data_IF_846746904261
#
_entry.id   IF_846746904261
#
_cell.length_a   1.000
_cell.length_b   1.000
_cell.length_c   1.000
_cell.angle_alpha   90.00
_cell.angle_beta   90.00
_cell.angle_gamma   90.00
#
_symmetry.space_group_name_H-M   'P 1'
#
loop_
_entity.id
_entity.type
_entity.pdbx_description
1 polymer ?
#
# COMPACT_ATOMS: atom_id res chain seq x y z
N UNK A 1 -20.17 -0.73 -20.77
CA UNK A 1 -20.60 0.58 -20.28
C UNK A 1 -19.59 1.33 -19.13
N UNK A 2 -18.31 1.63 -19.13
CA UNK A 2 -17.15 1.88 -18.46
C UNK A 2 -17.59 2.70 -17.58
N UNK A 3 -17.98 2.75 -16.02
CA UNK A 3 -17.95 3.62 -15.29
C UNK A 3 -16.38 4.27 -14.78
N UNK A 4 -16.15 5.27 -15.69
CA UNK A 4 -14.74 6.32 -15.67
C UNK A 4 -15.05 6.59 -14.29
N UNK A 5 -14.84 6.38 -13.06
CA UNK A 5 -14.77 7.23 -11.98
C UNK A 5 -14.13 8.42 -12.36
N UNK A 6 -15.07 9.36 -12.35
CA UNK A 6 -15.32 10.75 -12.21
C UNK A 6 -15.51 10.81 -11.15
N UNK A 7 -15.13 10.80 -10.03
CA UNK A 7 -15.59 11.02 -8.42
C UNK A 7 -14.02 12.13 -8.19
N UNK A 8 -14.93 13.34 -8.47
CA UNK A 8 -14.50 14.83 -8.18
C UNK A 8 -14.29 14.91 -6.92
N UNK A 9 -14.02 14.57 -5.73
CA UNK A 9 -13.72 15.08 -4.40
C UNK A 9 -13.96 16.14 -4.67
N UNK A 10 -14.86 17.34 -4.21
CA UNK A 10 -15.24 18.44 -4.11
C UNK A 10 -14.67 18.92 -2.60
N UNK A 11 -13.21 19.62 -2.83
CA UNK A 11 -12.29 20.33 -1.89
C UNK A 11 -13.00 21.00 -0.94
N UNK A 12 -14.56 21.05 -0.36
CA UNK A 12 -15.08 22.17 0.54
C UNK A 12 -14.85 21.56 1.87
N UNK A 13 -15.03 20.46 2.24
CA UNK A 13 -14.87 19.73 3.59
C UNK A 13 -13.26 20.56 4.36
N UNK A 14 -12.06 20.49 3.31
CA UNK A 14 -10.98 21.16 4.29
C UNK A 14 -11.00 22.35 4.86
N UNK A 15 -11.90 23.43 4.75
CA UNK A 15 -12.49 24.70 4.84
C UNK A 15 -12.73 24.34 6.31
N UNK A 16 -12.71 23.39 6.88
CA UNK A 16 -13.20 23.43 8.55
C UNK A 16 -12.22 23.01 9.62
N UNK A 17 -10.94 22.07 8.77
CA UNK A 17 -9.73 21.92 9.83
C UNK A 17 -8.84 22.96 10.02
N UNK A 18 -8.87 24.31 9.54
CA UNK A 18 -7.52 25.06 9.93
C UNK A 18 -8.23 25.79 10.67
N UNK A 19 -8.86 26.00 11.91
CA UNK A 19 -9.58 26.83 13.10
C UNK A 19 -8.92 26.99 13.68
N UNK A 20 -7.51 26.17 14.00
CA UNK A 20 -6.77 26.41 15.02
C UNK A 20 -4.85 26.78 15.08
N UNK A 21 -4.85 26.06 13.15
CA UNK A 21 -3.51 25.80 13.00
C UNK A 21 -3.24 27.00 11.95
N UNK A 22 -1.98 27.54 11.69
CA UNK A 22 -1.85 28.31 10.45
C UNK A 22 -1.80 27.84 9.38
N UNK A 23 -3.06 28.27 8.50
CA UNK A 23 -3.20 27.40 6.79
C UNK A 23 -1.32 26.88 6.68
N UNK A 24 -1.27 25.65 6.22
CA UNK A 24 -0.50 25.30 5.59
C UNK A 24 -0.26 25.32 4.24
N UNK A 25 0.59 25.75 3.81
CA UNK A 25 0.88 26.23 2.89
C UNK A 25 1.58 24.72 1.96
N UNK A 26 1.26 24.69 0.47
CA UNK A 26 2.00 24.12 -0.77
C UNK A 26 3.22 23.93 0.19
N UNK A 27 4.56 25.02 -0.04
CA UNK A 27 5.54 24.33 0.49
C UNK A 27 6.01 24.17 1.90
N UNK A 28 5.36 24.58 2.83
CA UNK A 28 5.35 23.71 3.48
C UNK A 28 4.91 22.04 3.97
N UNK A 29 4.57 21.67 3.25
CA UNK A 29 4.45 20.44 2.97
C UNK A 29 5.58 19.85 1.91
N UNK A 30 5.86 20.76 0.71
CA UNK A 30 7.04 20.09 0.22
C UNK A 30 8.43 20.14 1.49
N UNK A 31 8.77 21.30 1.99
CA UNK A 31 9.88 21.03 3.15
C UNK A 31 9.77 19.60 3.99
N UNK A 32 7.71 19.80 4.62
CA UNK A 32 7.83 18.37 5.39
C UNK A 32 8.10 17.15 4.49
N UNK A 33 7.84 17.11 3.40
CA UNK A 33 8.27 15.80 2.40
C UNK A 33 9.43 15.53 2.09
N UNK A 34 10.01 17.12 1.92
CA UNK A 34 11.87 16.65 1.55
C UNK A 34 12.12 16.26 2.97
N UNK A 35 11.93 16.57 3.65
CA UNK A 35 12.74 16.70 5.24
C UNK A 35 12.74 14.73 6.08
N UNK A 36 11.40 14.14 5.36
CA UNK A 36 10.86 13.10 5.95
C UNK A 36 10.97 11.65 4.77
N UNK A 37 10.91 12.47 3.83
CA UNK A 37 10.41 11.11 2.72
C UNK A 37 11.37 10.98 2.03
N UNK A 38 11.39 12.50 1.14
CA UNK A 38 12.98 12.46 -0.03
C UNK A 38 14.34 12.51 0.41
N UNK A 39 14.81 13.14 1.52
CA UNK A 39 15.95 12.80 2.08
C UNK A 39 16.12 11.02 2.58
N UNK A 40 15.76 10.35 2.53
CA UNK A 40 15.96 8.91 2.44
C UNK A 40 16.15 7.71 0.92
N UNK A 41 15.65 9.08 0.06
CA UNK A 41 16.05 7.91 -1.19
C UNK A 41 16.81 7.84 -1.84
N UNK A 42 17.39 6.80 -2.13
CA UNK A 42 18.25 6.32 -2.71
C UNK A 42 18.91 7.39 -3.70
N UNK A 43 20.11 7.72 -4.56
CA UNK A 43 20.67 8.64 -5.52
C UNK A 43 20.58 7.57 -6.34
N UNK A 44 21.20 6.69 -6.71
CA UNK A 44 21.01 5.58 -7.68
C UNK A 44 19.84 5.01 -8.12
N UNK A 45 19.18 4.20 -7.35
CA UNK A 45 18.01 3.43 -7.36
C UNK A 45 17.10 3.97 -6.83
N UNK A 46 16.70 5.04 -6.32
CA UNK A 46 15.58 5.63 -6.00
C UNK A 46 15.02 5.12 -4.91
N UNK A 47 15.01 3.95 -4.44
CA UNK A 47 14.59 3.13 -3.46
C UNK A 47 14.82 3.78 -1.81
N UNK A 48 13.66 3.81 -1.02
CA UNK A 48 13.94 3.89 0.21
C UNK A 48 14.44 2.86 0.97
N UNK A 49 14.94 2.70 2.29
CA UNK A 49 15.13 1.84 2.74
C UNK A 49 14.37 1.99 4.34
N UNK A 50 13.82 1.03 4.98
CA UNK A 50 12.63 0.58 5.88
C UNK A 50 13.32 1.51 7.05
N UNK A 51 14.45 1.61 7.32
CA UNK A 51 15.02 1.58 8.38
C UNK A 51 16.36 2.22 7.99
N UNK A 52 16.83 3.46 9.23
CA UNK A 52 18.49 3.64 9.51
C UNK A 52 19.66 2.47 9.36
N UNK A 53 18.63 1.53 9.85
CA UNK A 53 19.85 0.56 10.37
C UNK A 53 20.07 -0.87 9.17
N UNK A 54 19.08 -0.89 7.99
CA UNK A 54 18.85 -1.95 6.88
C UNK A 54 18.81 -1.06 5.79
N UNK A 55 19.45 -1.80 4.70
CA UNK A 55 19.40 -1.23 3.27
C UNK A 55 17.51 -1.95 2.88
N UNK A 56 17.37 -2.30 3.15
CA UNK A 56 15.90 -3.29 3.08
C UNK A 56 14.81 -1.92 2.62
N UNK A 57 14.66 -2.37 0.92
CA UNK A 57 13.76 -1.92 0.99
C UNK A 57 12.08 -2.48 0.26
N UNK A 58 11.16 -2.33 0.63
CA UNK A 58 9.89 -3.02 0.69
C UNK A 58 9.11 -2.33 -0.45
N UNK A 59 8.40 -3.36 -1.33
CA UNK A 59 7.67 -2.94 -2.76
C UNK A 59 6.74 -1.88 -1.76
N UNK A 60 5.90 -1.96 -1.06
CA UNK A 60 4.85 -1.46 -0.41
C UNK A 60 5.34 -0.34 -0.17
N UNK A 61 6.03 -0.11 0.77
CA UNK A 61 6.53 0.64 1.79
C UNK A 61 7.08 1.97 0.92
N UNK A 62 7.76 1.82 -0.58
CA UNK A 62 8.21 2.22 -1.15
C UNK A 62 7.09 2.99 -1.99
N UNK A 63 5.92 1.87 -2.34
CA UNK A 63 5.13 2.82 -3.33
C UNK A 63 4.00 3.83 -2.07
N UNK A 64 3.90 3.27 -1.13
CA UNK A 64 3.14 4.09 -0.06
C UNK A 64 3.84 5.29 0.45
N UNK A 65 5.54 5.90 0.23
CA UNK A 65 6.03 6.49 0.07
C UNK A 65 5.78 7.68 -0.52
N UNK A 66 6.25 6.75 -2.09
CA UNK A 66 5.84 7.95 -3.17
C UNK A 66 4.76 8.21 -3.95
N UNK A 67 3.66 7.65 -3.04
CA UNK A 67 1.99 8.15 -3.57
C UNK A 67 1.89 9.62 -2.81
N UNK A 68 2.85 9.97 -1.50
CA UNK A 68 2.76 11.09 -0.56
C UNK A 68 3.40 12.33 -1.60
N UNK A 69 4.26 11.82 -2.34
CA UNK A 69 5.09 12.92 -3.43
C UNK A 69 4.86 12.93 -4.43
N UNK A 70 3.83 12.09 -4.75
CA UNK A 70 3.13 12.42 -5.87
C UNK A 70 2.02 12.92 -5.97
N UNK A 71 0.90 12.84 -4.79
CA UNK A 71 0.08 13.56 -4.19
C UNK A 71 0.45 14.98 -4.02
N UNK A 72 1.66 15.23 -3.86
CA UNK A 72 1.87 16.68 -3.77
C UNK A 72 2.30 17.31 -4.63
N UNK A 73 3.02 16.83 -5.71
CA UNK A 73 3.19 16.88 -7.52
C UNK A 73 1.87 17.44 -7.88
N UNK A 74 0.78 16.45 -7.80
CA UNK A 74 -0.44 16.59 -8.37
C UNK A 74 -0.99 18.03 -7.78
N UNK A 75 -0.73 18.47 -6.52
CA UNK A 75 -1.49 19.77 -5.97
C UNK A 75 -0.65 21.06 -6.60
N UNK A 76 0.55 21.01 -6.70
CA UNK A 76 1.42 21.55 -7.59
C UNK A 76 1.14 22.32 -9.06
N UNK A 77 0.53 20.73 -9.69
CA UNK A 77 0.04 21.14 -10.74
C UNK A 77 -1.01 22.02 -11.10
N UNK A 78 -2.06 22.38 -10.26
CA UNK A 78 -3.24 22.37 -10.17
C UNK A 78 -3.11 24.38 -9.73
N UNK A 79 -1.66 24.44 -9.96
CA UNK A 79 -1.04 25.93 -8.96
C UNK A 79 0.03 26.17 -9.96
N UNK A 80 0.17 25.95 -11.02
CA UNK A 80 1.34 26.71 -12.49
C UNK A 80 1.57 27.30 -13.15
N UNK A 81 0.72 28.36 -12.04
CA UNK A 81 0.86 30.11 -12.80
C UNK A 81 1.57 30.79 -12.02
N UNK A 82 2.81 29.90 -11.49
CA UNK A 82 3.88 30.35 -10.71
C UNK A 82 5.11 29.52 -11.16
N UNK A 83 5.82 30.60 -11.93
CA UNK A 83 7.54 29.39 -12.11
C UNK A 83 7.76 28.40 -11.41
N UNK A 84 8.08 28.86 -10.33
CA UNK A 84 8.64 28.30 -8.57
C UNK A 84 7.98 26.77 -8.92
N UNK A 85 6.45 27.11 -8.43
CA UNK A 85 5.50 26.05 -8.43
C UNK A 85 6.24 24.56 -9.78
N UNK A 86 5.95 25.57 -10.88
CA UNK A 86 6.45 24.21 -11.96
C UNK A 86 7.76 23.71 -11.85
N UNK A 87 8.59 24.33 -11.16
CA UNK A 87 9.96 23.64 -10.95
C UNK A 87 9.91 22.66 -9.34
N UNK A 88 9.16 22.93 -9.16
CA UNK A 88 8.46 22.09 -7.54
C UNK A 88 7.87 20.46 -7.99
N UNK A 89 6.85 21.65 -8.78
CA UNK A 89 5.95 20.02 -9.43
C UNK A 89 7.11 19.18 -10.10
N UNK A 90 7.94 19.44 -11.08
CA UNK A 90 8.60 18.87 -11.97
C UNK A 90 10.01 17.63 -11.43
N UNK A 91 10.33 18.62 -10.29
CA UNK A 91 11.28 17.88 -9.29
C UNK A 91 10.69 16.78 -8.05
N UNK A 92 9.73 16.82 -8.09
CA UNK A 92 8.81 15.87 -7.08
C UNK A 92 8.13 14.81 -8.33
N UNK A 93 7.76 15.13 -9.68
CA UNK A 93 7.30 13.74 -10.83
C UNK A 93 8.81 13.48 -11.08
N UNK A 94 9.51 13.53 -11.01
CA UNK A 94 11.55 13.02 -11.27
C UNK A 94 11.38 11.92 -10.09
N UNK A 95 11.11 12.49 -8.77
CA UNK A 95 11.56 11.87 -7.84
C UNK A 95 10.65 10.46 -7.83
N UNK A 96 9.28 10.98 -8.21
CA UNK A 96 8.02 9.83 -7.99
C UNK A 96 8.61 8.34 -9.19
N UNK A 97 8.98 9.17 -10.65
CA UNK A 97 9.55 8.40 -11.54
C UNK A 97 10.08 7.75 -11.25
N UNK A 98 11.43 8.01 -10.63
CA UNK A 98 12.93 7.35 -10.26
C UNK A 98 13.03 6.60 -9.10
N UNK A 99 11.90 5.99 -8.27
CA UNK A 99 11.74 5.30 -6.78
C UNK A 99 10.77 4.09 -8.08
N UNK A 100 9.78 4.52 -9.27
CA UNK A 100 8.52 3.84 -9.64
C UNK A 100 9.79 2.77 -10.78
N UNK A 101 10.47 3.44 -11.27
CA UNK A 101 11.61 2.52 -12.25
C UNK A 101 12.48 2.02 -11.43
N UNK A 102 13.06 2.21 -10.56
CA UNK A 102 13.73 1.15 -9.56
C UNK A 102 13.26 0.61 -8.98
N UNK A 103 11.89 0.19 -8.50
CA UNK A 103 11.37 -0.68 -8.42
C UNK A 103 10.94 -1.92 -9.41
N UNK A 104 10.98 -1.43 -10.86
CA UNK A 104 10.47 -1.70 -11.91
C UNK A 104 12.11 -2.87 -12.17
N UNK A 105 13.11 -1.79 -12.38
CA UNK A 105 14.50 -2.46 -12.80
C UNK A 105 14.46 -3.95 -12.07
N UNK A 106 14.42 -3.42 -10.41
CA UNK A 106 14.57 -4.66 -8.96
C UNK A 106 13.52 -6.27 -9.64
N UNK A 107 12.17 -5.53 -10.16
CA UNK A 107 11.23 -6.81 -10.62
C UNK A 107 11.85 -7.77 -11.86
N UNK A 108 12.15 -7.21 -12.87
CA UNK A 108 12.82 -7.47 -14.14
C UNK A 108 14.54 -8.19 -14.10
N UNK A 109 14.98 -7.62 -12.98
CA UNK A 109 16.06 -8.77 -12.92
C UNK A 109 15.44 -10.30 -12.36
N UNK A 110 14.52 -10.23 -11.76
CA UNK A 110 13.70 -11.72 -11.57
C UNK A 110 13.10 -12.31 -12.24
N UNK A 111 13.09 -12.20 -13.80
CA UNK A 111 12.35 -12.40 -14.95
C UNK A 111 12.20 -13.88 -14.79
N UNK A 112 13.19 -14.46 -14.94
CA UNK A 112 13.15 -16.04 -14.44
C UNK A 112 11.97 -16.54 -13.62
N UNK A 113 11.94 -16.21 -12.56
CA UNK A 113 10.83 -16.31 -10.93
C UNK A 113 9.82 -15.90 -11.79
N UNK A 114 8.95 -14.80 -12.26
CA UNK A 114 8.20 -14.32 -12.71
C UNK A 114 7.34 -15.51 -14.23
N UNK A 115 8.40 -15.84 -14.79
CA UNK A 115 7.99 -16.47 -16.01
C UNK A 115 7.81 -17.99 -15.70
N UNK A 116 8.68 -18.45 -14.49
CA UNK A 116 8.00 -20.03 -13.72
C UNK A 116 7.00 -19.83 -13.05
N UNK A 117 6.73 -18.80 -12.11
CA UNK A 117 5.44 -18.87 -11.38
C UNK A 117 4.38 -19.02 -12.17
N UNK A 118 4.13 -18.29 -13.15
CA UNK A 118 2.91 -18.54 -14.10
C UNK A 118 2.47 -19.92 -14.19
N UNK A 119 3.62 -20.85 -14.49
CA UNK A 119 3.27 -22.22 -14.56
C UNK A 119 3.01 -22.95 -13.24
N UNK A 120 4.34 -22.84 -11.76
CA UNK A 120 4.19 -23.60 -10.83
C UNK A 120 3.05 -22.87 -9.34
N UNK A 121 2.80 -21.94 -10.13
CA UNK A 121 2.26 -20.76 -8.93
C UNK A 121 2.53 -21.34 -6.96
N UNK A 122 4.01 -21.68 -7.32
CA UNK A 122 4.48 -21.92 -6.55
C UNK A 122 5.25 -20.58 -5.42
N UNK A 123 5.20 -20.97 -4.10
CA UNK A 123 5.69 -19.90 -3.41
C UNK A 123 7.11 -19.66 -3.64
N UNK A 124 7.97 -20.33 -3.85
CA UNK A 124 9.56 -20.79 -4.22
C UNK A 124 9.75 -20.19 -5.59
N UNK A 125 8.96 -19.98 -6.22
CA UNK A 125 9.03 -19.29 -7.62
C UNK A 125 8.61 -17.65 -7.35
N UNK A 126 7.90 -16.92 -6.11
CA UNK A 126 7.32 -15.62 -6.33
C UNK A 126 8.92 -14.95 -5.96
N UNK A 127 8.25 -13.93 -6.91
CA UNK A 127 9.06 -12.51 -6.41
C UNK A 127 9.50 -11.75 -5.15
N UNK A 128 10.69 -11.87 -4.92
CA UNK A 128 10.76 -10.97 -4.04
C UNK A 128 10.03 -9.97 -3.56
N UNK A 129 9.44 -9.63 -2.35
CA UNK A 129 8.79 -8.79 -2.05
C UNK A 129 9.14 -7.15 -1.31
N UNK A 130 11.11 -7.50 -1.42
CA UNK A 130 11.89 -6.43 -0.47
C UNK A 130 13.24 -6.78 -1.64
N UNK A 131 13.91 -5.80 -1.62
CA UNK A 131 15.26 -5.26 -2.11
C UNK A 131 16.54 -4.78 -1.27
N UNK A 132 17.33 -5.15 -1.87
CA UNK A 132 18.58 -3.68 -1.15
C UNK A 132 18.17 -2.46 -1.69
N UNK A 133 17.90 -1.44 -1.28
CA UNK A 133 17.90 0.22 -1.42
C UNK A 133 19.23 0.95 -2.24
N UNK A 134 20.61 -0.05 -1.67
CA UNK A 134 21.67 0.43 -3.04
C UNK A 134 21.91 -0.31 -3.96
N UNK A 135 21.55 -1.99 -4.12
CA UNK A 135 21.93 -2.64 -4.96
C UNK A 135 20.63 -2.51 -6.31
N UNK A 136 19.39 -2.67 -5.61
CA UNK A 136 18.42 -3.43 -6.11
C UNK A 136 18.14 -4.45 -6.52
N UNK A 137 19.25 -5.46 -5.79
CA UNK A 137 18.96 -7.31 -5.51
C UNK A 137 18.04 -7.70 -4.84
N UNK A 138 18.22 -9.12 -4.48
CA UNK A 138 17.36 -9.58 -3.49
C UNK A 138 18.06 -9.39 -2.27
N UNK A 139 17.30 -8.55 -1.32
CA UNK A 139 17.92 -8.37 0.08
C UNK A 139 18.16 -9.67 0.73
N UNK A 140 17.40 -10.78 0.69
CA UNK A 140 17.25 -11.95 1.27
C UNK A 140 17.40 -13.11 0.38
N UNK A 141 17.39 -14.24 0.75
CA UNK A 141 17.65 -15.70 0.01
C UNK A 141 15.75 -16.04 0.05
N UNK A 142 15.79 -17.00 -1.32
CA UNK A 142 14.25 -17.57 -1.38
C UNK A 142 13.51 -17.96 -0.68
N UNK A 143 14.16 -18.77 0.53
CA UNK A 143 13.34 -19.33 1.82
C UNK A 143 13.82 -18.50 3.00
N UNK A 144 14.16 -17.52 2.85
CA UNK A 144 14.68 -16.79 3.97
C UNK A 144 13.55 -16.28 4.49
N UNK A 145 12.21 -15.42 3.83
CA UNK A 145 11.36 -14.80 4.08
C UNK A 145 10.32 -14.99 3.17
N UNK A 146 8.97 -14.43 3.68
CA UNK A 146 7.32 -14.43 3.14
C UNK A 146 7.69 -13.73 2.04
N UNK A 147 8.13 -13.93 0.90
CA UNK A 147 8.25 -13.49 -0.84
C UNK A 147 7.17 -13.19 -0.99
N UNK A 148 6.39 -14.57 -1.43
CA UNK A 148 4.71 -14.23 -2.43
C UNK A 148 3.52 -13.42 -1.26
N UNK A 149 3.72 -12.11 -1.44
CA UNK A 149 2.69 -10.81 -1.37
C UNK A 149 2.27 -10.59 -2.65
N UNK A 150 1.26 -11.06 -2.82
CA UNK A 150 0.66 -10.68 -4.20
C UNK A 150 -0.03 -9.04 -4.05
N UNK A 151 -0.33 -8.44 -2.60
CA UNK A 151 -0.42 -7.15 -2.49
C UNK A 151 0.28 -6.25 -3.10
N UNK A 152 1.24 -6.41 -2.53
CA UNK A 152 2.69 -5.48 -2.88
C UNK A 152 2.85 -5.60 -4.65
N UNK A 153 2.74 -6.54 -5.40
CA UNK A 153 3.31 -6.16 -6.72
C UNK A 153 1.81 -5.98 -7.36
N UNK A 154 0.49 -5.85 -6.49
CA UNK A 154 -0.49 -5.64 -7.00
C UNK A 154 -0.37 -3.91 -6.70
N UNK A 155 -0.51 -3.52 -5.87
CA UNK A 155 -0.31 -2.27 -5.18
C UNK A 155 1.14 -1.54 -6.33
N UNK A 156 1.70 -1.93 -6.36
CA UNK A 156 2.54 -1.25 -7.51
C UNK A 156 2.29 -1.23 -8.93
N UNK A 157 1.45 -2.59 -9.37
CA UNK A 157 0.49 -2.56 -10.93
C UNK A 157 -0.40 -1.41 -10.63
N UNK A 158 -1.36 -1.03 -9.60
CA UNK A 158 -2.07 -0.10 -9.08
C UNK A 158 -1.65 1.28 -9.57
N UNK A 159 -0.78 1.28 -8.64
CA UNK A 159 -0.07 2.77 -8.52
C UNK A 159 0.77 3.30 -10.22
N UNK A 160 1.10 2.32 -10.47
CA UNK A 160 1.71 2.65 -12.01
C UNK A 160 0.70 3.24 -13.15
N UNK A 161 -0.44 2.39 -13.10
CA UNK A 161 -1.47 2.59 -14.13
C UNK A 161 -1.99 4.11 -13.44
N UNK A 162 -2.56 4.61 -12.32
CA UNK A 162 -2.84 5.36 -11.66
C UNK A 162 -1.54 6.52 -11.99
N UNK A 163 -0.64 6.31 -11.94
CA UNK A 163 0.87 7.56 -12.18
C UNK A 163 0.48 7.97 -13.96
N UNK A 164 0.88 6.89 -14.50
CA UNK A 164 0.54 6.44 -15.80
C UNK A 164 -0.41 7.38 -16.73
N UNK A 165 -1.75 7.09 -16.01
CA UNK A 165 -2.99 7.96 -16.18
C UNK A 165 -2.70 9.25 -15.99
N UNK A 166 -2.04 10.02 -14.68
CA UNK A 166 -1.76 10.90 -14.28
C UNK A 166 -0.88 12.03 -15.37
N UNK A 167 -0.46 10.97 -16.65
CA UNK A 167 0.41 12.23 -17.69
C UNK A 167 1.98 11.41 -17.26
N UNK A 168 2.77 10.70 -16.13
CA UNK A 168 3.46 10.14 -15.64
C UNK A 168 4.55 8.99 -16.94
N UNK A 169 5.45 9.65 -17.21
CA UNK A 169 6.49 8.56 -18.15
C UNK A 169 7.32 7.87 -17.02
N UNK A 170 6.71 6.75 -17.00
CA UNK A 170 7.62 5.75 -15.66
C UNK A 170 8.06 4.54 -16.67
N UNK A 171 7.20 3.94 -17.64
CA UNK A 171 7.59 2.63 -18.40
C UNK A 171 8.53 3.54 -19.93
N UNK A 172 9.73 2.98 -20.79
CA UNK A 172 10.28 3.56 -21.52
C UNK A 172 10.29 3.07 -22.57
N UNK A 173 10.47 1.65 -22.56
CA UNK A 173 10.35 0.62 -23.98
C UNK A 173 9.31 -0.63 -23.82
N UNK A 174 9.87 -0.99 -24.68
CA UNK A 174 8.41 -2.18 -25.03
C UNK A 174 8.95 -3.47 -24.69
N UNK A 175 10.34 -3.58 -24.46
CA UNK A 175 10.34 -4.61 -23.18
C UNK A 175 9.89 -4.24 -21.76
N UNK A 176 10.39 -3.57 -21.40
CA UNK A 176 9.23 -2.97 -20.12
C UNK A 176 7.82 -2.94 -20.07
N UNK A 177 7.46 -2.89 -20.92
CA UNK A 177 5.72 -2.98 -21.57
C UNK A 177 5.38 -4.42 -21.30
N UNK A 178 6.31 -5.27 -22.22
CA UNK A 178 6.12 -6.49 -22.11
C UNK A 178 6.30 -7.23 -20.98
N UNK A 179 7.80 -6.87 -20.18
CA UNK A 179 7.37 -7.52 -19.02
C UNK A 179 6.05 -6.55 -17.57
N UNK A 180 5.63 -5.87 -17.62
CA UNK A 180 4.44 -5.05 -16.85
C UNK A 180 3.29 -6.48 -17.42
N UNK A 181 3.32 -6.63 -18.40
CA UNK A 181 2.15 -7.81 -19.01
C UNK A 181 2.47 -8.90 -18.48
N UNK A 182 3.65 -9.13 -18.26
CA UNK A 182 3.66 -10.12 -17.43
C UNK A 182 3.67 -10.59 -16.26
N UNK A 183 3.98 -9.09 -15.43
CA UNK A 183 3.53 -9.50 -13.45
C UNK A 183 1.94 -9.72 -13.74
N UNK A 184 1.15 -8.90 -15.04
CA UNK A 184 -0.34 -9.00 -15.35
C UNK A 184 -0.56 -10.25 -14.73
N UNK A 185 -0.23 -11.38 -15.46
CA UNK A 185 -0.48 -12.76 -15.87
C UNK A 185 0.82 -13.37 -14.50
N UNK A 186 0.98 -12.62 -13.82
CA UNK A 186 1.41 -12.90 -12.71
C UNK A 186 0.03 -13.04 -11.30
N UNK A 187 -0.23 -11.77 -11.28
CA UNK A 187 -1.79 -11.67 -10.48
C UNK A 187 -2.50 -12.19 -10.80
N UNK A 188 -3.44 -12.30 -12.14
CA UNK A 188 -4.77 -12.59 -12.73
C UNK A 188 -4.70 -13.32 -11.76
N UNK A 189 -4.26 -14.40 -11.41
CA UNK A 189 -4.68 -15.65 -10.85
C UNK A 189 -4.80 -15.86 -9.19
N UNK A 190 -4.28 -14.05 -8.16
CA UNK A 190 -4.87 -14.49 -7.27
C UNK A 190 -6.07 -15.03 -5.86
N UNK A 191 -7.19 -14.65 -7.27
CA UNK A 191 -8.26 -15.39 -6.05
C UNK A 191 -8.16 -16.72 -5.51
N UNK A 192 -7.24 -17.58 -5.91
CA UNK A 192 -7.23 -19.02 -5.91
C UNK A 192 -5.85 -19.36 -5.20
N UNK A 193 -4.71 -17.84 -5.28
CA UNK A 193 -3.24 -17.95 -4.46
C UNK A 193 -3.28 -17.77 -3.17
N UNK A 194 -3.06 -18.66 -2.26
CA UNK A 194 -2.50 -18.13 -0.84
C UNK A 194 -0.98 -17.31 -0.93
N UNK A 195 -1.00 -16.52 -0.14
CA UNK A 195 0.01 -15.59 -0.16
C UNK A 195 0.41 -15.51 1.81
N UNK A 196 1.40 -14.78 1.17
CA UNK A 196 1.77 -14.61 3.07
C UNK A 196 0.77 -13.28 3.62
N UNK A 197 0.07 -12.37 2.80
CA UNK A 197 -0.21 -10.81 2.95
C UNK A 197 0.40 -9.89 3.30
N UNK A 198 -0.16 -8.61 3.89
CA UNK A 198 0.41 -7.41 3.79
C UNK A 198 1.46 -7.69 5.15
N UNK A 199 1.26 -8.67 5.71
CA UNK A 199 1.83 -8.90 6.88
C UNK A 199 3.19 -9.99 7.23
N UNK A 200 3.20 -10.61 5.67
CA UNK A 200 4.84 -11.18 5.39
C UNK A 200 4.43 -12.15 6.38
N UNK A 201 3.38 -13.33 6.72
CA UNK A 201 3.38 -14.22 8.09
C UNK A 201 2.12 -15.39 7.07
N UNK A 202 1.60 -14.63 6.24
CA UNK A 202 0.33 -15.95 5.82
C UNK A 202 -0.37 -16.51 6.82
N UNK A 203 -0.69 -17.34 7.51
CA UNK A 203 -1.85 -17.87 8.68
C UNK A 203 -1.79 -16.62 10.12
N UNK A 204 -2.46 -16.62 10.72
CA UNK A 204 -2.71 -16.30 12.10
C UNK A 204 -1.69 -16.57 12.97
N UNK A 205 -1.31 -17.67 13.03
CA UNK A 205 -0.25 -18.74 13.80
C UNK A 205 1.46 -18.30 13.48
N UNK A 206 1.20 -17.71 12.23
CA UNK A 206 2.56 -17.24 11.93
C UNK A 206 3.61 -18.53 11.81
N UNK A 207 2.88 -19.54 11.59
CA UNK A 207 4.29 -21.02 10.99
C UNK A 207 4.43 -21.22 9.37
N UNK A 208 4.46 -19.94 9.04
CA UNK A 208 4.85 -19.87 7.47
C UNK A 208 4.10 -20.11 6.48
N UNK A 209 3.06 -20.71 6.73
CA UNK A 209 1.63 -21.58 6.11
C UNK A 209 0.96 -19.91 5.22
N UNK A 210 1.01 -20.31 3.83
CA UNK A 210 0.12 -18.92 3.46
C UNK A 210 -1.38 -19.47 3.52
N UNK A 211 -1.70 -18.18 3.44
CA UNK A 211 -3.19 -18.27 2.85
C UNK A 211 -3.75 -17.27 1.97
N UNK A 212 -5.08 -17.80 1.71
CA UNK A 212 -6.09 -16.55 0.57
C UNK A 212 -6.33 -15.57 1.62
N UNK A 213 -5.57 -14.51 1.21
CA UNK A 213 -5.95 -13.40 1.98
C UNK A 213 -6.86 -11.92 1.04
N UNK A 214 -8.00 -11.36 1.52
CA UNK A 214 -8.93 -11.03 0.56
C UNK A 214 -8.32 -9.39 0.68
N UNK A 215 -7.20 -9.13 0.92
CA UNK A 215 -6.51 -7.31 1.08
C UNK A 215 -5.57 -8.07 0.21
N UNK A 216 -5.10 -9.44 -0.40
CA UNK A 216 -4.02 -9.39 -2.09
C UNK A 216 -4.95 -9.45 -2.43
N UNK A 217 -6.20 -10.36 -2.46
CA UNK A 217 -7.23 -10.48 -3.67
C UNK A 217 -8.14 -9.40 -4.09
N UNK A 218 -8.36 -8.21 -3.25
CA UNK A 218 -9.11 -6.88 -4.02
C UNK A 218 -7.92 -5.74 -4.23
N UNK A 219 -6.53 -6.12 -3.72
CA UNK A 219 -5.38 -5.14 -4.36
C UNK A 219 -4.92 -5.14 -5.92
N UNK A 220 -5.07 -7.05 -5.99
CA UNK A 220 -4.82 -7.41 -7.32
C UNK A 220 -5.92 -7.27 -8.20
N UNK A 221 -7.59 -7.37 -7.94
CA UNK A 221 -8.72 -7.10 -8.58
C UNK A 221 -8.48 -5.30 -9.25
N UNK A 222 -8.34 -4.44 -8.18
CA UNK A 222 -7.99 -3.15 -8.46
C UNK A 222 -7.12 -2.89 -9.81
N UNK A 223 -5.84 -3.54 -9.21
CA UNK A 223 -4.51 -3.67 -10.35
C UNK A 223 -4.91 -4.09 -11.32
N UNK A 224 -5.35 -5.08 -11.86
CA UNK A 224 -6.44 -5.52 -13.00
C UNK A 224 -6.89 -5.17 -13.57
N UNK A 225 -8.42 -4.00 -12.97
CA UNK A 225 -9.11 -3.13 -13.33
C UNK A 225 -8.03 -2.07 -13.71
N UNK A 226 -7.34 -1.08 -13.02
CA UNK A 226 -6.73 -0.01 -13.37
C UNK A 226 -5.83 -0.19 -15.09
N UNK A 227 -5.52 -1.29 -14.61
CA UNK A 227 -4.67 -1.63 -15.88
C UNK A 227 -4.81 -2.06 -17.10
N UNK A 228 -6.31 -2.80 -17.52
CA UNK A 228 -7.09 -2.78 -18.67
C UNK A 228 -7.32 -1.86 -19.59
N UNK A 229 -6.33 -2.37 -20.85
CA UNK A 229 -6.83 -1.48 -21.84
C UNK A 229 -5.94 -0.10 -21.73
N UNK A 230 -4.90 0.09 -20.70
CA UNK A 230 -4.27 1.35 -20.65
C UNK A 230 -3.07 1.29 -21.14
N UNK A 231 -2.27 2.21 -22.17
CA UNK A 231 -1.45 2.51 -22.54
C UNK A 231 0.16 3.19 -21.49
N UNK A 232 0.30 2.15 -21.50
CA UNK A 232 1.91 2.46 -20.64
C UNK A 232 2.86 4.02 -21.24
N UNK A 233 2.55 4.30 -22.34
CA UNK A 233 3.56 5.07 -22.70
C UNK A 233 2.69 6.74 -22.74
N UNK A 234 1.12 6.06 -22.19
CA UNK A 234 -0.05 7.31 -22.22
C UNK A 234 -0.23 7.79 -23.83
N UNK A 235 0.21 8.94 -23.61
CA UNK A 235 -0.88 10.08 -25.36
C UNK A 235 0.56 9.58 -26.09
N UNK A 236 1.45 9.12 -25.43
CA UNK A 236 2.89 8.83 -26.73
C UNK A 236 2.96 7.08 -27.66
N UNK A 237 1.71 6.20 -26.88
CA UNK A 237 1.58 4.64 -27.58
C UNK A 237 1.10 4.18 -28.39
N UNK A 238 1.06 3.19 -28.71
CA UNK A 238 0.12 2.21 -29.71
C UNK A 238 -0.11 1.07 -29.06
N UNK A 239 -1.04 0.24 -30.13
CA UNK A 239 -1.24 -1.01 -29.77
C UNK A 239 -0.32 -1.61 -29.15
N UNK A 240 1.05 -1.88 -29.17
CA UNK A 240 1.99 -2.34 -28.24
C UNK A 240 2.17 -2.40 -27.02
N UNK A 241 2.03 -0.68 -26.74
CA UNK A 241 2.29 -0.67 -25.36
C UNK A 241 0.75 -0.64 -24.18
N UNK A 242 -0.36 -1.67 -24.84
CA UNK A 242 -1.44 -1.40 -24.13
C UNK A 242 -1.58 -2.51 -23.62
N UNK A 243 -1.88 -2.46 -21.98
CA UNK A 243 -1.62 -3.60 -21.58
C UNK A 243 -3.18 -4.26 -21.31
N UNK A 244 -3.13 -5.62 -21.63
CA UNK A 244 -4.30 -6.11 -21.93
C UNK A 244 -4.53 -7.42 -20.19
N UNK A 245 -5.59 -7.60 -19.99
CA UNK A 245 -6.62 -8.12 -19.27
C UNK A 245 -7.46 -8.97 -19.17
N UNK A 246 -7.70 -10.23 -18.76
CA UNK A 246 -8.73 -11.00 -18.81
C UNK A 246 -9.87 -10.42 -18.31
N UNK A 247 -11.33 -10.28 -18.33
CA UNK A 247 -12.42 -9.76 -17.82
C UNK A 247 -12.94 -10.94 -16.66
N UNK A 248 -12.69 -12.03 -16.85
CA UNK A 248 -12.74 -13.89 -16.03
C UNK A 248 -11.98 -13.84 -14.72
N UNK A 249 -10.60 -13.17 -14.87
CA UNK A 249 -9.96 -12.85 -13.73
C UNK A 249 -10.60 -11.71 -12.76
N UNK A 250 -10.96 -10.49 -13.31
CA UNK A 250 -11.48 -9.53 -12.14
C UNK A 250 -12.63 -10.31 -11.75
N UNK A 251 -13.66 -11.09 -12.68
CA UNK A 251 -15.14 -11.56 -12.33
C UNK A 251 -14.98 -12.38 -11.19
N UNK A 252 -13.72 -13.36 -11.42
CA UNK A 252 -13.60 -14.65 -10.33
C UNK A 252 -12.92 -13.69 -8.93
N UNK A 253 -12.18 -13.01 -9.04
CA UNK A 253 -11.75 -11.53 -8.00
C UNK A 253 -13.00 -11.21 -7.10
N UNK A 254 -13.83 -10.36 -8.25
CA UNK A 254 -15.29 -10.05 -7.52
C UNK A 254 -15.60 -10.88 -6.81
N UNK A 255 -16.06 -12.32 -7.41
CA UNK A 255 -16.78 -13.34 -6.55
C UNK A 255 -16.36 -13.49 -5.27
N UNK A 256 -15.25 -14.35 -5.28
CA UNK A 256 -14.19 -14.46 -3.87
C UNK A 256 -14.45 -13.58 -2.95
N UNK A 257 -13.72 -11.86 -3.29
CA UNK A 257 -14.01 -11.21 -2.66
C UNK A 257 -15.60 -10.89 -1.50
N UNK A 258 -16.79 -11.24 -2.49
CA UNK A 258 -17.90 -11.34 -1.68
C UNK A 258 -17.81 -12.50 -0.98
N UNK A 259 -17.76 -13.50 -1.41
CA UNK A 259 -17.58 -14.77 -0.48
C UNK A 259 -16.67 -14.68 1.04
N UNK A 260 -15.54 -13.99 1.10
CA UNK A 260 -14.55 -13.89 2.36
C UNK A 260 -15.23 -12.64 2.65
N UNK A 261 -15.09 -11.34 2.42
CA UNK A 261 -15.72 -10.29 3.30
C UNK A 261 -16.69 -10.44 3.93
N UNK A 262 -16.68 -9.99 5.47
CA UNK A 262 -15.66 -9.34 6.32
C UNK A 262 -14.35 -9.85 6.73
N UNK A 263 -14.28 -11.22 6.45
CA UNK A 263 -12.76 -12.05 6.83
C UNK A 263 -11.75 -11.60 5.78
N UNK A 264 -10.14 -11.18 7.05
CA UNK A 264 -9.03 -10.96 5.91
C UNK A 264 -8.78 -12.66 5.26
N UNK A 265 -8.95 -13.78 5.72
CA UNK A 265 -8.27 -15.10 5.75
C UNK A 265 -8.72 -16.30 6.47
N UNK A 266 -8.80 -17.28 5.99
CA UNK A 266 -9.30 -18.61 6.89
C UNK A 266 -9.22 -18.11 8.25
N UNK A 267 -7.97 -17.90 8.97
CA UNK A 267 -7.40 -17.74 10.23
C UNK A 267 -8.03 -16.44 10.59
N UNK A 268 -7.97 -15.27 9.85
CA UNK A 268 -8.04 -14.18 10.34
C UNK A 268 -9.45 -13.54 10.02
N UNK A 269 -9.77 -13.27 11.32
CA UNK A 269 -11.85 -13.09 11.16
C UNK A 269 -12.03 -11.68 10.83
N UNK A 270 -11.24 -11.04 11.20
CA UNK A 270 -10.68 -9.45 10.31
C UNK A 270 -9.37 -9.09 10.64
N UNK A 271 -8.89 -7.79 9.46
CA UNK A 271 -7.83 -7.06 9.86
C UNK A 271 -8.13 -6.23 9.07
N UNK A 272 -7.02 -5.22 9.71
CA UNK A 272 -6.89 -3.77 9.74
C UNK A 272 -6.93 -2.92 7.77
N UNK A 273 -6.11 -4.02 7.53
CA UNK A 273 -5.35 -4.09 5.64
C UNK A 273 -6.49 -4.04 4.87
N UNK A 274 -7.85 -4.99 5.37
CA UNK A 274 -8.98 -4.81 4.59
C UNK A 274 -9.71 -3.16 3.83
N UNK A 275 -8.90 -2.22 4.74
CA UNK A 275 -9.35 -0.83 4.61
C UNK A 275 -8.81 -0.36 3.25
N UNK A 276 -7.67 -1.00 2.94
CA UNK A 276 -6.90 -0.47 1.45
C UNK A 276 -7.54 -1.11 0.63
N UNK A 277 -8.54 -2.39 0.67
CA UNK A 277 -9.07 -2.64 -0.96
C UNK A 277 -10.70 -2.37 -0.50
N UNK A 278 -11.47 -1.54 0.62
CA UNK A 278 -13.03 -1.07 0.44
C UNK A 278 -12.81 0.55 0.71
N UNK A 279 -11.40 0.75 0.68
CA UNK A 279 -11.29 2.37 0.90
C UNK A 279 -10.37 2.69 -0.20
N UNK A 280 -9.45 3.57 -0.68
CA UNK A 280 -8.19 4.14 -0.87
C UNK A 280 -7.26 3.41 -0.86
N UNK A 281 -6.43 2.95 -0.96
CA UNK A 281 -6.08 3.11 -2.86
C UNK A 281 -6.98 2.55 -3.32
N UNK A 282 -7.44 1.01 -3.59
CA UNK A 282 -7.96 0.07 -4.56
C UNK A 282 -9.58 0.28 -4.60
N UNK A 283 -10.57 0.98 -3.56
CA UNK A 283 -11.80 0.81 -4.14
C UNK A 283 -12.57 -0.61 -4.61
N UNK A 284 -12.27 -1.98 -4.33
CA UNK A 284 -12.38 -2.31 -5.18
C UNK A 284 -13.72 -3.70 -4.83
N UNK A 285 -14.48 -2.61 -3.93
CA UNK A 285 -15.54 -3.81 -3.53
C UNK A 285 -16.68 -2.57 -3.84
N UNK A 286 -17.54 -3.07 -4.87
CA UNK A 286 -18.47 -2.23 -5.44
C UNK A 286 -20.05 -2.36 -4.59
N UNK A 287 -20.21 -3.19 -3.37
CA UNK A 287 -21.22 -3.59 -2.61
C UNK A 287 -21.31 -2.65 -1.36
N UNK A 288 -22.17 -1.22 -1.08
CA UNK A 288 -21.70 -0.19 0.09
C UNK A 288 -21.87 -0.68 1.05
N UNK A 289 -23.08 -2.21 1.11
CA UNK A 289 -23.23 -2.55 2.27
C UNK A 289 -21.80 -3.25 2.72
N UNK A 290 -21.74 -4.11 2.07
CA UNK A 290 -20.61 -4.91 2.53
C UNK A 290 -19.36 -4.34 2.73
N UNK A 291 -19.40 -2.67 2.32
CA UNK A 291 -17.90 -1.88 2.45
C UNK A 291 -18.24 -1.49 3.90
N UNK A 292 -19.63 -1.25 4.56
CA UNK A 292 -19.97 -0.43 5.46
C UNK A 292 -19.71 -1.87 6.72
N UNK A 293 -20.06 -2.97 6.70
CA UNK A 293 -20.20 -4.17 7.13
C UNK A 293 -19.01 -4.40 7.80
N UNK A 294 -17.83 -4.42 6.99
CA UNK A 294 -16.72 -4.83 6.95
C UNK A 294 -15.46 -3.62 7.24
N UNK A 295 -15.93 -2.33 7.07
CA UNK A 295 -15.34 -1.33 8.17
C UNK A 295 -16.14 -1.28 9.58
N UNK A 296 -17.32 -1.33 9.41
CA UNK A 296 -17.56 -1.26 11.14
C UNK A 296 -17.05 -2.05 11.97
N UNK A 297 -17.19 -3.95 11.46
CA UNK A 297 -16.56 -5.24 11.71
C UNK A 297 -14.72 -4.25 11.89
N UNK A 298 -14.00 -3.89 11.24
CA UNK A 298 -12.39 -3.95 11.32
C UNK A 298 -12.43 -2.39 12.51
N UNK A 299 -13.48 -1.57 12.83
CA UNK A 299 -13.43 -0.78 13.61
C UNK A 299 -13.74 -0.99 15.22
N UNK A 300 -14.77 -2.01 14.98
CA UNK A 300 -15.56 -2.43 16.37
C UNK A 300 -14.22 -3.42 16.91
N UNK A 301 -13.99 -4.02 16.00
CA UNK A 301 -12.88 -5.16 16.83
C UNK A 301 -11.20 -4.47 16.99
N UNK A 302 -11.34 -3.92 16.24
CA UNK A 302 -9.74 -3.77 16.05
C UNK A 302 -9.17 -2.11 16.78
N UNK A 303 -10.28 -1.29 16.81
CA UNK A 303 -9.97 0.08 16.92
C UNK A 303 -9.42 0.19 18.64
N UNK A 304 -8.20 0.95 18.53
CA UNK A 304 -8.00 0.77 20.03
C UNK A 304 -7.88 2.92 20.52
N UNK A 305 -6.95 3.28 21.08
CA UNK A 305 -6.62 4.46 21.52
C UNK A 305 -5.70 5.31 20.72
N UNK A 306 -4.78 4.67 20.55
CA UNK A 306 -3.45 5.24 19.52
C UNK A 306 -3.79 4.66 17.69
N UNK A 307 -4.62 3.82 17.53
CA UNK A 307 -4.69 3.05 16.46
C UNK A 307 -5.23 1.86 16.31
N UNK A 308 -5.31 1.27 15.14
CA UNK A 308 -5.79 -0.03 14.91
C UNK A 308 -4.94 -0.79 15.17
N UNK A 309 -5.40 -1.89 15.84
CA UNK A 309 -4.52 -3.22 16.02
C UNK A 309 -4.91 -3.64 14.20
N UNK A 310 -3.34 -4.99 13.74
CA UNK A 310 -3.58 -5.61 12.85
C UNK A 310 -4.34 -6.03 12.62
N UNK A 311 -4.28 -7.37 13.12
CA UNK A 311 -5.67 -8.13 13.75
C UNK A 311 -5.59 -8.67 14.95
N UNK A 312 -6.56 -9.39 15.94
CA UNK A 312 -7.08 -9.93 16.58
C UNK A 312 -5.55 -10.51 17.08
N UNK A 313 -5.53 -11.13 18.15
CA UNK A 313 -4.27 -11.51 18.82
C UNK A 313 -3.00 -11.38 18.17
N UNK A 314 -2.97 -10.47 17.28
CA UNK A 314 -1.22 -10.15 16.93
C UNK A 314 -0.36 -10.09 18.00
N UNK A 315 0.83 -10.87 17.91
CA UNK A 315 1.73 -10.86 18.43
C UNK A 315 2.90 -9.78 18.34
N UNK A 316 2.69 -8.82 17.35
CA UNK A 316 4.02 -8.12 16.65
C UNK A 316 4.34 -6.82 17.27
N UNK A 317 5.49 -6.70 17.66
CA UNK A 317 6.39 -6.07 18.83
C UNK A 317 5.37 -5.83 19.98
N UNK A 318 4.60 -6.77 20.46
CA UNK A 318 3.98 -7.15 22.14
C UNK A 318 4.90 -7.12 23.11
N UNK A 319 4.97 -6.60 24.38
CA UNK A 319 5.72 -6.52 25.30
C UNK A 319 6.34 -8.31 25.34
N UNK A 320 5.25 -9.48 25.31
CA UNK A 320 5.38 -10.85 25.54
C UNK A 320 5.92 -11.68 24.08
N UNK A 321 5.99 -10.93 22.91
CA UNK A 321 6.87 -11.40 21.47
C UNK A 321 8.25 -12.10 21.92
N UNK A 322 8.48 -13.09 21.61
CA UNK A 322 9.99 -13.04 21.50
C UNK A 322 10.63 -12.76 20.49
N UNK A 323 11.30 -11.36 20.34
CA UNK A 323 11.66 -10.80 19.45
C UNK A 323 12.92 -11.61 18.41
N UNK A 324 13.33 -12.71 18.93
CA UNK A 324 14.43 -13.55 18.56
C UNK A 324 14.00 -14.92 17.55
N UNK A 325 12.68 -14.82 16.97
CA UNK A 325 12.33 -16.27 16.33
C UNK A 325 11.26 -15.35 15.47
N UNK A 326 11.20 -16.19 14.10
CA UNK A 326 10.09 -15.98 13.17
C UNK A 326 8.65 -16.27 13.06
N UNK A 327 8.59 -17.13 14.40
CA UNK A 327 7.10 -17.64 14.21
C UNK A 327 6.80 -17.70 15.72
N UNK A 328 5.69 -18.13 15.67
CA UNK A 328 4.90 -18.11 17.00
C UNK A 328 4.61 -19.67 17.51
N UNK A 329 4.90 -19.46 19.02
CA UNK A 329 4.46 -21.32 19.50
C UNK A 329 2.93 -21.04 19.72
N UNK A 330 2.25 -22.30 19.11
CA UNK A 330 0.96 -22.61 19.25
C UNK A 330 -0.24 -22.24 20.40
N UNK A 331 0.44 -21.73 21.57
CA UNK A 331 -0.12 -21.34 22.24
C UNK A 331 -0.35 -19.92 22.61
N UNK A 332 0.96 -19.12 22.19
CA UNK A 332 1.10 -17.95 22.87
C UNK A 332 -0.13 -17.24 22.14
N UNK A 333 -0.69 -16.67 21.36
CA UNK A 333 -1.83 -16.10 20.62
C UNK A 333 -2.27 -15.93 21.44
N UNK A 334 -3.05 -16.46 22.55
CA UNK A 334 -4.19 -16.10 23.56
C UNK A 334 -3.42 -15.20 24.86
N UNK A 335 -1.84 -15.04 25.01
CA UNK A 335 -1.65 -14.39 25.58
C UNK A 335 -1.63 -13.05 25.28
N UNK A 336 -1.23 -12.64 23.56
CA UNK A 336 -1.35 -11.53 22.91
C UNK A 336 -2.48 -10.68 22.67
N UNK A 337 -4.10 -11.94 23.09
CA UNK A 337 -5.15 -11.09 23.41
C UNK A 337 -5.10 -9.68 24.01
N UNK A 338 -6.07 -8.49 23.62
CA UNK A 338 -5.81 -7.52 24.67
C UNK A 338 -4.01 -6.84 24.67
N UNK A 339 -3.72 -6.71 23.93
CA UNK A 339 -2.49 -6.10 24.07
C UNK A 339 -1.59 -6.11 23.14
N UNK A 340 -2.20 -6.78 21.80
CA UNK A 340 -2.09 -6.21 20.54
C UNK A 340 -1.68 -4.51 20.26
N UNK A 341 -0.49 -4.39 19.53
CA UNK A 341 -0.06 -3.07 19.29
C UNK A 341 -1.00 -2.38 18.39
N UNK A 342 -1.42 -1.33 18.54
CA UNK A 342 -1.86 -0.18 18.06
C UNK A 342 -1.20 0.50 16.81
N UNK A 343 -1.77 0.46 15.82
CA UNK A 343 -1.19 1.44 14.50
C UNK A 343 -1.78 2.84 14.26
N UNK A 344 -1.20 3.84 14.10
CA UNK A 344 -2.14 5.32 14.21
C UNK A 344 -2.08 5.27 12.35
N UNK A 345 -1.59 4.56 11.92
CA UNK A 345 -1.36 4.36 10.30
C UNK A 345 -2.85 4.36 9.75
N UNK A 346 -3.90 3.75 10.62
CA UNK A 346 -5.16 3.06 10.34
C UNK A 346 -5.96 4.58 10.31
N UNK A 347 -5.45 5.54 11.54
CA UNK A 347 -6.20 6.63 11.82
C UNK A 347 -6.17 7.17 9.70
N UNK A 348 -5.14 7.10 9.99
CA UNK A 348 -4.79 8.01 8.26
C UNK A 348 -5.76 7.06 7.28
N UNK A 349 -5.95 6.11 7.27
CA UNK A 349 -6.56 5.14 6.34
C UNK A 349 -8.16 5.46 6.25
N UNK A 350 -8.40 5.77 7.88
CA UNK A 350 -10.05 6.09 7.81
C UNK A 350 -10.21 8.03 7.51
N UNK A 351 -9.41 8.57 7.78
CA UNK A 351 -9.08 10.15 7.76
C UNK A 351 -9.59 9.97 6.26
N UNK A 352 -8.52 9.10 5.27
CA UNK A 352 -8.68 9.45 3.68
C UNK A 352 -10.11 8.82 3.37
N UNK A 353 -10.71 7.93 3.93
CA UNK A 353 -11.95 7.14 3.51
C UNK A 353 -13.20 8.29 3.97
N UNK A 354 -13.18 9.18 5.01
CA UNK A 354 -13.76 9.91 5.35
C UNK A 354 -13.53 10.73 4.03
N UNK A 355 -12.60 11.33 3.68
CA UNK A 355 -12.79 12.12 2.25
C UNK A 355 -13.45 11.94 1.26
N UNK A 356 -13.01 10.51 0.97
CA UNK A 356 -13.59 10.14 -0.74
C UNK A 356 -15.01 9.97 -0.17
N UNK A 357 -15.58 10.01 0.43
CA UNK A 357 -16.64 10.11 1.01
C UNK A 357 -17.61 10.92 1.04
N UNK A 358 -16.94 12.15 1.58
CA UNK A 358 -17.64 13.78 1.97
C UNK A 358 -17.91 13.34 3.62
N UNK A 359 -17.02 12.89 4.24
CA UNK A 359 -17.47 12.64 5.65
C UNK A 359 -16.84 13.46 7.10
N UNK A 360 -17.21 14.71 6.38
CA UNK A 360 -16.55 15.43 7.42
C UNK A 360 -16.50 15.47 9.22
N UNK A 361 -17.26 15.09 9.52
CA UNK A 361 -17.40 14.41 11.40
C UNK A 361 -16.59 13.10 11.34
N UNK A 362 -16.47 12.14 10.42
CA UNK A 362 -15.51 10.70 10.27
C UNK A 362 -13.63 11.61 10.09
N UNK A 363 -13.60 12.63 9.60
CA UNK A 363 -12.50 13.22 9.07
C UNK A 363 -12.11 14.18 10.37
N UNK A 364 -12.87 14.79 10.96
CA UNK A 364 -12.49 15.51 12.09
C UNK A 364 -12.32 15.04 13.32
N UNK A 365 -13.28 13.76 13.72
CA UNK A 365 -12.81 13.03 14.56
C UNK A 365 -11.36 12.28 14.23
N UNK A 366 -10.97 11.36 13.01
CA UNK A 366 -10.03 10.74 13.34
C UNK A 366 -8.48 11.88 13.70
N UNK A 367 -8.74 13.01 12.62
CA UNK A 367 -7.65 13.56 13.01
C UNK A 367 -7.42 13.92 13.93
N UNK A 368 -8.52 14.72 14.80
CA UNK A 368 -7.82 14.90 16.15
C UNK A 368 -7.66 13.93 16.90
N UNK A 369 -7.98 11.96 17.04
CA UNK A 369 -7.09 11.17 17.50
C UNK A 369 -5.76 10.99 17.01
N UNK A 370 -5.40 11.02 15.94
CA UNK A 370 -3.97 11.15 15.33
C UNK A 370 -3.21 12.42 15.79
N UNK A 371 -3.32 13.36 15.89
CA UNK A 371 -3.10 14.36 16.22
C UNK A 371 -2.75 14.00 17.59
N UNK A 372 -3.19 13.13 18.60
CA UNK A 372 -3.19 12.75 20.10
C UNK A 372 -1.37 11.37 19.66
N UNK A 373 -1.50 10.88 18.72
CA UNK A 373 -0.89 10.08 18.27
C UNK A 373 0.64 10.30 17.90
N UNK A 374 0.88 12.37 17.19
CA UNK A 374 2.01 13.22 16.68
C UNK A 374 3.33 12.83 17.44
N UNK A 375 4.57 12.70 17.65
CA UNK A 375 5.54 12.85 17.99
C UNK A 375 6.83 13.74 17.20
N UNK A 376 7.35 14.46 18.13
CA UNK A 376 8.43 15.48 16.97
C UNK A 376 9.93 14.27 17.07
N UNK A 377 10.44 14.49 16.26
CA UNK A 377 12.30 13.70 16.50
C UNK A 377 12.72 14.98 16.76
N UNK A 378 14.18 14.18 16.86
CA UNK A 378 14.80 15.58 17.32
C UNK A 378 15.15 16.76 16.49
N UNK A 379 14.72 16.67 15.53
CA UNK A 379 14.57 18.34 14.87
C UNK A 379 13.49 19.01 14.72
N UNK A 380 12.58 18.32 15.70
CA UNK A 380 11.30 19.05 15.84
C UNK A 380 10.41 18.66 14.77
N UNK A 381 10.57 17.76 14.04
CA UNK A 381 9.89 17.45 12.90
C UNK A 381 8.78 16.63 13.41
N UNK A 382 7.61 16.99 13.05
CA UNK A 382 6.21 16.28 13.55
C UNK A 382 6.15 14.55 12.98
N UNK A 383 5.99 13.78 13.08
CA UNK A 383 6.31 12.04 12.52
C UNK A 383 5.23 11.38 13.44
N UNK A 384 4.66 10.21 12.61
CA UNK A 384 4.04 9.15 12.88
C UNK A 384 4.38 8.26 13.60
N UNK A 385 4.40 7.61 14.64
CA UNK A 385 4.79 6.17 14.95
C UNK A 385 4.55 5.21 14.08
N UNK A 386 5.39 4.50 13.85
CA UNK A 386 5.16 3.03 13.28
C UNK A 386 3.33 2.38 14.22
N UNK A 387 3.90 2.20 15.62
CA UNK A 387 2.88 1.54 16.34
C UNK A 387 3.16 1.99 17.94
N UNK A 388 2.12 2.03 18.92
CA UNK A 388 2.04 1.73 20.00
C UNK A 388 2.12 0.36 20.61
N UNK A 389 2.81 0.86 21.56
CA UNK A 389 2.49 -0.89 22.82
C UNK A 389 1.34 -0.69 23.24
N UNK A 390 0.64 -1.69 23.76
CA UNK A 390 -0.72 -1.75 24.85
C UNK A 390 -0.12 -2.76 26.13
N UNK A 391 -0.10 -1.92 27.58
CA UNK A 391 -0.06 -2.70 28.44
C UNK A 391 -1.05 -3.89 29.01
N UNK A 392 -0.71 -4.46 29.21
CA UNK A 392 -1.75 -5.67 29.79
C UNK A 392 -2.96 -5.06 30.73
N UNK A 393 -2.17 -3.52 31.55
CA UNK A 393 -3.11 -3.41 32.61
C UNK A 393 -4.25 -2.08 32.46
N UNK A 394 -4.42 -2.78 30.77
CA UNK A 394 -5.42 -1.66 30.41
C UNK A 394 -7.31 -2.78 30.76
#
# INVERSE_FOLDING_TARGET
>A
MSIKLQRRASIGGIRGLAAGASEMTLDDYYHTVAKTILCNQNPLTGLFAAGKDTDHAWVRDNVYAIMAVWGLSLSYKKHLDQMENWTKCYELEQSVVKTMRGLLICMMKQVKKVEKFKTTLSRDDALHAKYSSVTGNTAVGDNEWGHLQLDATSLYLLMLGEMTSSGLHIVYTLDEVDFVQNLIFYIEQSYMIPDYGIWERGDKTNHGYPELNSSSVGMAKAALEALNELDLFGSNGGPRSIIHVSADYIYWCHSVLKAMLPRESFSKETDASLLSIISYPAFSIEDLDLVTETKTGIITKLQGRYGLSRFLRDGHKTPLENASRLHYDPHELKRFEKIECEWPLFFCYLILDGLFHENDEQVSNYCGLLEECIIKNPEGVQIIPELYAVTPDR
#
